data_IF_747415116965
#
_entry.id   IF_747415116965
#
_cell.length_a   1.000
_cell.length_b   1.000
_cell.length_c   1.000
_cell.angle_alpha   90.00
_cell.angle_beta   90.00
_cell.angle_gamma   90.00
#
_symmetry.space_group_name_H-M   'P 1'
#
loop_
_entity.id
_entity.type
_entity.pdbx_description
1 polymer ?
#
# COMPACT_ATOMS: atom_id res chain seq x y z
N UNK A 1 17.92 1.52 -9.32
CA UNK A 1 17.81 2.86 -10.01
C UNK A 1 16.97 3.78 -8.99
N UNK A 2 17.85 5.08 -9.40
CA UNK A 2 16.67 5.75 -8.28
C UNK A 2 15.82 6.67 -9.27
N UNK A 3 14.88 5.93 -9.76
CA UNK A 3 13.41 6.85 -10.14
C UNK A 3 12.80 7.78 -9.56
N UNK A 4 12.33 9.24 -9.27
CA UNK A 4 12.25 9.91 -8.47
C UNK A 4 10.72 10.01 -8.40
N UNK A 5 10.29 8.77 -7.40
CA UNK A 5 9.21 8.09 -6.66
C UNK A 5 8.48 9.14 -5.79
N UNK A 6 8.02 10.08 -5.93
CA UNK A 6 7.90 10.88 -4.68
C UNK A 6 6.51 10.54 -4.26
N UNK A 7 6.52 10.42 -3.16
CA UNK A 7 5.24 10.25 -1.77
C UNK A 7 4.91 11.66 -0.71
N UNK A 8 3.71 12.02 -1.54
CA UNK A 8 2.98 13.25 -0.51
C UNK A 8 2.72 12.72 0.69
N UNK A 9 2.77 13.53 1.49
CA UNK A 9 1.74 12.99 2.79
C UNK A 9 0.55 13.58 2.86
N UNK A 10 -0.07 12.63 2.08
CA UNK A 10 -1.59 12.55 1.89
C UNK A 10 -2.27 11.60 1.51
N UNK A 11 -2.51 10.56 2.40
CA UNK A 11 -3.08 9.26 3.32
C UNK A 11 -4.14 10.07 3.75
N UNK A 12 -5.35 8.91 3.27
CA UNK A 12 -6.64 9.06 3.69
C UNK A 12 -7.11 7.05 4.20
N UNK A 13 -8.02 7.32 5.10
CA UNK A 13 -8.63 6.04 5.69
C UNK A 13 -10.06 6.06 4.90
N UNK A 14 -10.32 4.87 4.37
CA UNK A 14 -11.82 4.38 3.63
C UNK A 14 -12.10 3.37 4.66
N UNK A 15 -13.01 3.74 5.08
CA UNK A 15 -13.39 2.81 6.12
C UNK A 15 -14.62 1.74 5.97
N UNK A 16 -14.93 1.81 4.88
CA UNK A 16 -15.72 1.16 3.94
C UNK A 16 -15.15 0.11 3.76
N UNK A 17 -13.87 0.05 2.85
CA UNK A 17 -13.15 -0.69 2.42
C UNK A 17 -12.30 -1.36 2.74
N UNK A 18 -12.11 -0.90 4.05
CA UNK A 18 -10.80 -0.80 4.99
C UNK A 18 -9.23 -0.95 4.66
N UNK A 19 -8.97 0.55 3.25
CA UNK A 19 -8.20 0.78 3.09
C UNK A 19 -7.43 1.92 3.40
N UNK A 20 -6.06 1.73 3.27
CA UNK A 20 -5.38 3.34 3.56
C UNK A 20 -5.21 3.56 2.28
N UNK A 21 -6.13 4.76 1.40
CA UNK A 21 -4.96 5.37 0.42
C UNK A 21 -3.98 6.37 0.83
N UNK A 22 -3.04 6.12 -0.78
CA UNK A 22 -2.01 7.61 -0.41
C UNK A 22 -1.44 7.23 -2.09
N UNK A 23 -1.06 8.86 -2.15
CA UNK A 23 -0.77 9.03 -3.67
C UNK A 23 1.16 9.13 -3.89
N UNK A 24 1.74 7.99 -4.94
CA UNK A 24 2.82 8.21 -5.36
C UNK A 24 2.98 9.14 -6.57
N UNK A 25 3.94 9.73 -6.65
CA UNK A 25 4.04 10.67 -8.44
C UNK A 25 4.98 9.65 -8.87
N UNK A 26 5.14 9.47 -9.98
CA UNK A 26 6.19 9.37 -10.96
C UNK A 26 7.00 10.01 -12.26
N UNK A 27 7.41 10.89 -12.57
CA UNK A 27 7.85 11.53 -13.44
C UNK A 27 6.46 12.75 -13.87
N UNK A 28 5.87 13.16 -12.79
CA UNK A 28 4.64 13.93 -12.66
C UNK A 28 3.08 13.39 -13.31
N UNK A 29 3.01 11.93 -12.89
CA UNK A 29 2.14 11.11 -13.06
C UNK A 29 1.66 10.44 -11.75
N UNK A 30 0.20 10.74 -11.57
CA UNK A 30 -0.12 10.49 -10.08
C UNK A 30 -0.56 9.04 -10.04
N UNK A 31 0.04 8.13 -8.93
CA UNK A 31 -0.48 6.80 -9.15
C UNK A 31 -0.77 6.19 -8.12
N UNK A 32 -1.79 5.85 -7.74
CA UNK A 32 -3.26 5.78 -6.12
C UNK A 32 -2.77 4.43 -5.92
N UNK A 33 -2.03 4.54 -4.68
CA UNK A 33 -1.55 3.43 -3.69
C UNK A 33 -2.25 3.18 -2.93
N UNK A 34 -2.53 1.47 -2.47
CA UNK A 34 -3.51 1.09 -1.39
C UNK A 34 -3.18 0.08 -0.61
N UNK A 35 -3.26 -0.08 0.80
CA UNK A 35 -2.83 -0.66 1.93
C UNK A 35 -3.91 -1.04 3.02
N UNK A 36 -4.24 -2.59 2.65
CA UNK A 36 -5.46 -3.27 3.87
C UNK A 36 -4.76 -2.54 5.11
N UNK A 37 -5.99 -2.40 5.58
CA UNK A 37 -5.75 -2.95 7.51
C UNK A 37 -5.46 -4.03 7.62
N UNK A 38 -6.15 -4.92 7.19
CA UNK A 38 -5.36 -6.56 7.82
C UNK A 38 -4.03 -6.33 7.24
N UNK A 39 -3.60 -6.10 6.34
CA UNK A 39 -1.96 -6.04 5.78
C UNK A 39 -1.28 -5.18 6.89
N UNK A 40 -1.98 -4.11 7.03
CA UNK A 40 -1.34 -3.07 8.91
C UNK A 40 -0.58 -3.63 10.04
N UNK A 41 -2.20 -4.32 10.13
CA UNK A 41 -2.25 -5.78 11.48
C UNK A 41 -1.27 -6.78 11.26
N UNK A 42 -1.11 -7.18 9.98
CA UNK A 42 0.19 -8.44 9.79
C UNK A 42 1.37 -7.30 10.10
N UNK A 43 1.73 -6.45 9.76
CA UNK A 43 3.28 -5.79 10.03
C UNK A 43 3.40 -5.16 11.03
N UNK A 44 2.30 -4.92 11.93
CA UNK A 44 2.30 -4.50 13.01
C UNK A 44 2.47 -5.67 13.90
N UNK A 45 1.66 -6.90 13.64
CA UNK A 45 1.89 -7.47 15.19
C UNK A 45 0.47 -6.93 15.75
N UNK A 46 -0.32 -6.23 15.31
CA UNK A 46 -1.28 -5.76 16.47
C UNK A 46 -2.57 -5.43 15.62
N UNK A 47 -3.49 -5.89 16.34
CA UNK A 47 -5.28 -5.79 15.88
C UNK A 47 -5.11 -3.86 15.72
N UNK A 48 -5.60 -3.62 14.94
CA UNK A 48 -6.45 -1.96 14.64
C UNK A 48 -7.57 -1.76 14.60
N UNK A 49 -8.28 -1.25 16.26
CA UNK A 49 -9.26 -1.06 16.23
C UNK A 49 -10.19 -0.16 16.10
N UNK A 50 -9.46 1.17 15.56
CA UNK A 50 -9.94 2.62 15.64
C UNK A 50 -9.33 3.21 14.37
N UNK A 51 -9.89 3.97 13.43
CA UNK A 51 -9.22 4.35 12.63
C UNK A 51 -8.01 5.48 12.78
N UNK A 52 -8.08 5.97 14.19
CA UNK A 52 -6.39 6.64 14.90
C UNK A 52 -5.64 5.22 14.51
N UNK A 53 -5.72 4.27 15.32
CA UNK A 53 -4.99 3.42 15.13
C UNK A 53 -4.21 2.80 13.92
N UNK A 54 -5.07 2.87 12.85
CA UNK A 54 -4.79 2.92 11.26
C UNK A 54 -3.86 3.58 10.73
N UNK A 55 -4.26 4.61 11.38
CA UNK A 55 -3.50 6.20 10.83
C UNK A 55 -1.76 6.37 11.07
N UNK A 56 -2.07 5.41 12.31
CA UNK A 56 -0.88 5.85 13.42
C UNK A 56 -0.01 4.44 12.65
N UNK A 57 -0.34 3.33 12.57
CA UNK A 57 0.17 2.27 12.10
C UNK A 57 0.86 2.52 10.85
N UNK A 58 -0.30 3.17 9.72
CA UNK A 58 0.45 3.48 8.22
C UNK A 58 1.69 4.55 8.54
N UNK A 59 1.63 5.49 9.47
CA UNK A 59 2.80 6.79 9.67
C UNK A 59 4.25 5.57 10.38
N UNK A 60 4.00 5.00 11.24
CA UNK A 60 4.90 4.32 11.75
C UNK A 60 5.68 3.49 11.28
N UNK A 61 4.69 2.91 10.09
CA UNK A 61 5.61 1.53 8.74
C UNK A 61 6.01 2.31 7.35
N UNK A 62 5.52 3.60 7.08
CA UNK A 62 5.57 4.39 6.27
C UNK A 62 6.79 4.38 5.15
N UNK A 63 8.19 4.30 5.74
CA UNK A 63 8.56 3.79 4.81
C UNK A 63 9.33 2.59 4.53
N UNK A 64 8.09 2.03 5.37
CA UNK A 64 8.32 0.24 4.57
C UNK A 64 7.36 -0.29 3.71
N UNK A 65 6.24 0.91 3.44
CA UNK A 65 5.01 0.86 2.72
C UNK A 65 5.45 1.34 1.38
N UNK A 66 5.98 2.55 1.43
CA UNK A 66 6.77 3.46 0.45
C UNK A 66 7.53 2.81 -0.26
N UNK A 67 8.43 1.92 0.52
CA UNK A 67 9.46 0.78 -0.48
C UNK A 67 8.38 -0.58 -1.22
N UNK A 68 7.18 -0.61 -0.83
CA UNK A 68 6.78 -1.81 -0.99
C UNK A 68 6.31 -1.19 -2.35
N UNK A 69 5.66 0.17 -2.41
CA UNK A 69 4.94 0.79 -2.87
C UNK A 69 5.85 1.15 -4.34
N UNK A 70 7.01 1.42 -4.30
CA UNK A 70 8.09 1.47 -5.16
C UNK A 70 8.63 0.48 -5.79
N UNK A 71 9.04 -0.76 -5.56
CA UNK A 71 9.14 -1.91 -6.00
C UNK A 71 8.35 -1.98 -7.14
N UNK A 72 6.73 -2.07 -6.30
CA UNK A 72 5.17 -2.93 -7.05
C UNK A 72 5.41 -1.78 -8.32
N UNK A 73 5.51 -0.53 -7.98
CA UNK A 73 5.25 0.45 -9.74
C UNK A 73 6.69 0.22 -10.59
N UNK A 74 7.75 0.17 -9.70
CA UNK A 74 8.93 -0.43 -10.79
C UNK A 74 9.02 -1.85 -11.58
N UNK A 75 8.37 -2.80 -10.98
CA UNK A 75 7.93 -4.02 -11.60
C UNK A 75 6.70 -3.71 -12.70
N UNK A 76 6.12 -2.76 -12.39
CA UNK A 76 4.68 -2.61 -13.24
C UNK A 76 3.54 -3.27 -12.72
N UNK A 77 3.31 -3.63 -11.77
CA UNK A 77 2.81 -4.31 -10.73
C UNK A 77 1.73 -3.49 -10.35
N UNK A 78 0.94 -2.95 -12.16
CA UNK A 78 -0.51 -2.09 -11.33
C UNK A 78 -1.35 -3.27 -11.43
N UNK A 79 -2.90 -3.03 -10.98
CA UNK A 79 -3.92 -3.53 -10.57
C UNK A 79 -4.80 -2.66 -12.00
N UNK A 80 -5.38 -3.56 -12.58
CA UNK A 80 -6.70 -2.90 -13.86
C UNK A 80 -7.29 -1.44 -13.85
N UNK A 81 -7.57 -1.30 -12.34
CA UNK A 81 -7.71 0.05 -12.53
C UNK A 81 -6.40 0.85 -12.68
N UNK A 82 -5.19 0.44 -12.59
CA UNK A 82 -3.91 1.21 -12.62
C UNK A 82 -3.43 1.68 -11.08
N UNK A 83 -3.93 1.15 -10.56
CA UNK A 83 -3.34 1.34 -9.06
C UNK A 83 -2.62 0.18 -8.35
N UNK A 84 -2.17 0.34 -7.26
CA UNK A 84 -0.88 -0.65 -6.83
C UNK A 84 -1.64 -0.79 -5.66
N UNK A 85 -1.77 -2.36 -5.03
CA UNK A 85 -2.29 -2.94 -3.77
C UNK A 85 -1.46 -3.42 -3.50
N UNK A 86 -1.03 -3.12 -2.02
CA UNK A 86 0.33 -3.84 -0.96
C UNK A 86 -0.23 -4.64 -0.18
N UNK A 87 0.31 -5.71 -0.17
CA UNK A 87 -0.18 -7.18 0.77
C UNK A 87 -0.67 -7.89 -0.10
N UNK A 88 -0.82 -7.46 -1.91
CA UNK A 88 -1.69 -8.41 -2.23
C UNK A 88 -0.41 -9.31 -2.77
N UNK A 89 0.12 -10.01 -2.23
CA UNK A 89 0.95 -11.17 -2.50
C UNK A 89 -0.05 -12.30 -2.54
N UNK A 90 -0.15 -12.27 -3.82
CA UNK A 90 -1.38 -13.40 -4.95
C UNK A 90 -1.45 -14.73 -3.88
N UNK A 91 -1.86 -15.32 -3.51
CA UNK A 91 -1.98 -16.74 -3.22
C UNK A 91 -1.77 -17.53 -4.60
N UNK A 92 -0.35 -18.07 -5.05
CA UNK A 92 -0.09 -18.78 -5.84
C UNK A 92 -0.78 -19.85 -5.99
N UNK A 93 -1.68 -20.26 -6.69
CA UNK A 93 -2.70 -21.42 -6.74
C UNK A 93 -1.53 -22.44 -6.67
N UNK A 94 -1.80 -23.25 -5.66
CA UNK A 94 -0.85 -24.63 -5.53
C UNK A 94 -1.82 -25.31 -6.52
N UNK A 95 -1.09 -25.24 -7.46
CA UNK A 95 -1.50 -26.53 -8.48
C UNK A 95 -1.27 -27.74 -7.57
N UNK A 96 -2.35 -28.12 -6.77
CA UNK A 96 -2.59 -30.33 -6.56
C UNK A 96 -2.68 -30.46 -8.14
N UNK A 97 -2.46 -31.69 -8.45
CA UNK A 97 -2.97 -32.39 -9.50
C UNK A 97 -3.62 -33.00 -8.96
#
# INVERSE_FOLDING_TARGET
MNQDILFPDLQEWHGSSQLVSFPAQQCGALIQCYISKSQLEHMTGLPLLAEADVMRAFDSLRFDIEEMASSAIEEQNFAADGGIYIGQHSAHYRGTP
#
